data_IF_792986962098
#
_entry.id   IF_792986962098
#
_cell.length_a   1.000
_cell.length_b   1.000
_cell.length_c   1.000
_cell.angle_alpha   90.00
_cell.angle_beta   90.00
_cell.angle_gamma   90.00
#
_symmetry.space_group_name_H-M   'P 1'
#
loop_
_entity.id
_entity.type
_entity.pdbx_description
1 polymer ?
#
# COMPACT_ATOMS: atom_id res chain seq x y z
N UNK A 1 -16.07 -8.18 4.68
CA UNK A 1 -15.75 -9.22 5.27
C UNK A 1 -14.08 -9.19 5.27
N UNK A 2 -13.05 -9.26 6.15
CA UNK A 2 -12.12 -9.65 6.53
C UNK A 2 -11.94 -10.97 6.81
N UNK A 3 -10.95 -11.42 6.37
CA UNK A 3 -9.81 -12.58 6.49
C UNK A 3 -8.63 -12.20 7.60
N UNK A 4 -8.78 -12.59 8.45
CA UNK A 4 -7.63 -12.08 9.25
C UNK A 4 -6.91 -13.28 9.95
N UNK A 5 -5.75 -13.67 9.48
CA UNK A 5 -4.44 -14.64 10.19
C UNK A 5 -4.14 -14.31 11.61
N UNK A 6 -3.98 -12.89 11.19
CA UNK A 6 -2.45 -12.34 12.74
C UNK A 6 -3.97 -12.09 14.38
N UNK A 7 -5.57 -11.88 13.93
CA UNK A 7 -6.37 -11.51 14.64
C UNK A 7 -6.18 -10.23 15.45
N UNK A 8 -5.73 -8.69 14.21
CA UNK A 8 -5.66 -7.85 14.42
C UNK A 8 -6.77 -6.78 14.25
N UNK A 9 -7.65 -7.03 13.60
CA UNK A 9 -8.98 -6.72 12.75
C UNK A 9 -10.20 -6.54 14.17
N UNK A 10 -10.05 -8.22 15.19
CA UNK A 10 -10.75 -7.95 16.34
C UNK A 10 -10.80 -6.61 17.05
N UNK A 11 -9.97 -5.74 17.79
CA UNK A 11 -9.54 -5.19 18.23
C UNK A 11 -10.35 -3.73 18.04
N UNK A 12 -10.33 -3.67 16.23
CA UNK A 12 -10.86 -2.59 15.36
C UNK A 12 -12.51 -2.76 14.89
N UNK A 13 -13.03 -3.82 15.05
CA UNK A 13 -14.38 -4.10 14.38
C UNK A 13 -14.94 -5.14 15.07
N UNK A 14 -14.76 -5.71 15.75
CA UNK A 14 -15.36 -6.21 17.18
C UNK A 14 -14.79 -7.32 16.80
N UNK A 15 -15.70 -8.67 17.65
CA UNK A 15 -15.22 -10.14 17.75
C UNK A 15 -15.44 -10.70 16.14
N UNK A 16 -14.52 -11.56 15.86
CA UNK A 16 -14.65 -13.11 15.08
C UNK A 16 -15.71 -13.54 14.75
N UNK A 17 -16.21 -14.18 13.81
CA UNK A 17 -17.10 -15.22 14.21
C UNK A 17 -16.93 -16.42 14.19
N UNK A 18 -17.47 -17.30 15.50
CA UNK A 18 -17.26 -17.99 15.84
C UNK A 18 -17.16 -19.92 15.31
N UNK A 19 -17.73 -20.16 14.29
CA UNK A 19 -17.91 -21.15 13.75
C UNK A 19 -18.43 -20.62 11.83
N UNK A 20 -18.19 -21.50 10.92
CA UNK A 20 -18.61 -21.46 9.88
C UNK A 20 -20.51 -21.49 9.50
N UNK A 21 -21.09 -21.76 10.71
CA UNK A 21 -22.27 -21.91 10.78
C UNK A 21 -22.61 -20.47 11.37
N UNK A 22 -22.14 -19.78 12.10
CA UNK A 22 -21.93 -18.68 12.62
C UNK A 22 -22.20 -17.46 11.40
N UNK A 23 -20.98 -18.01 10.60
CA UNK A 23 -20.57 -17.31 9.45
C UNK A 23 -22.02 -16.95 8.37
N UNK A 24 -22.03 -18.30 8.42
CA UNK A 24 -23.42 -18.55 7.39
C UNK A 24 -24.66 -17.51 7.54
N UNK A 25 -24.99 -17.85 8.97
CA UNK A 25 -26.24 -17.00 9.55
C UNK A 25 -25.66 -15.10 9.48
N UNK A 26 -24.86 -14.86 9.97
CA UNK A 26 -24.28 -13.00 9.51
C UNK A 26 -24.40 -12.97 7.71
N UNK A 27 -24.05 -14.14 7.08
CA UNK A 27 -24.37 -13.63 5.29
C UNK A 27 -25.20 -14.01 5.21
N UNK A 28 -26.24 -14.26 5.77
CA UNK A 28 -27.68 -14.60 5.27
C UNK A 28 -28.54 -13.54 6.11
N UNK A 29 -28.44 -13.22 7.48
CA UNK A 29 -28.81 -12.05 8.03
C UNK A 29 -28.30 -10.43 7.83
N UNK A 30 -27.39 -10.46 7.23
CA UNK A 30 -26.56 -9.15 6.72
C UNK A 30 -27.09 -8.52 7.89
N UNK A 31 -26.73 -8.66 9.21
CA UNK A 31 -26.99 -7.98 10.53
C UNK A 31 -26.16 -7.65 11.29
N UNK A 32 -24.51 -7.49 10.61
CA UNK A 32 -23.23 -6.85 10.71
C UNK A 32 -22.96 -6.01 9.16
N UNK A 33 -22.72 -4.96 9.02
CA UNK A 33 -21.65 -4.78 8.11
C UNK A 33 -20.34 -4.57 8.27
N UNK A 34 -19.37 -5.40 9.20
CA UNK A 34 -18.44 -6.41 9.01
C UNK A 34 -18.35 -7.89 9.88
N UNK A 35 -17.93 -8.17 8.92
CA UNK A 35 -17.67 -9.65 9.33
C UNK A 35 -16.45 -9.72 9.70
N UNK A 36 -15.75 -10.45 10.34
CA UNK A 36 -14.33 -11.04 11.08
C UNK A 36 -14.17 -12.49 10.84
N UNK A 37 -13.34 -13.27 9.95
CA UNK A 37 -12.38 -14.86 10.07
C UNK A 37 -11.78 -14.85 10.36
N UNK A 38 -11.50 -15.29 11.48
CA UNK A 38 -10.17 -15.14 12.14
C UNK A 38 -9.80 -16.91 11.49
N UNK A 39 -8.87 -17.02 10.83
CA UNK A 39 -8.16 -18.30 10.19
C UNK A 39 -6.47 -17.99 10.00
N UNK A 40 -6.09 -18.70 11.02
CA UNK A 40 -4.46 -18.60 10.60
C UNK A 40 -3.52 -19.32 9.67
N UNK A 41 -4.24 -20.43 8.85
CA UNK A 41 -3.85 -20.92 7.84
C UNK A 41 -5.02 -21.92 6.99
N UNK A 42 -4.45 -22.27 5.86
CA UNK A 42 -4.95 -22.74 4.79
C UNK A 42 -6.30 -24.01 5.45
N UNK A 43 -6.08 -24.45 6.24
CA UNK A 43 -6.90 -25.34 7.29
C UNK A 43 -7.76 -24.87 8.04
N UNK A 44 -7.56 -23.82 8.73
CA UNK A 44 -8.64 -23.13 9.34
C UNK A 44 -9.29 -22.26 7.83
N UNK A 45 -8.96 -21.72 7.46
CA UNK A 45 -9.68 -21.25 6.34
C UNK A 45 -10.76 -22.04 5.63
N UNK A 46 -10.45 -22.92 4.92
CA UNK A 46 -11.29 -24.01 3.95
C UNK A 46 -12.85 -24.08 4.40
N UNK A 47 -13.12 -24.42 5.59
CA UNK A 47 -14.59 -24.74 5.94
C UNK A 47 -15.11 -23.10 6.23
N UNK A 48 -14.45 -22.21 6.24
CA UNK A 48 -15.11 -20.65 6.02
C UNK A 48 -15.26 -20.23 4.50
N UNK A 49 -14.30 -20.64 3.63
CA UNK A 49 -14.01 -20.62 2.24
C UNK A 49 -15.76 -20.99 2.08
N UNK A 50 -15.60 -22.01 2.12
CA UNK A 50 -16.63 -23.35 1.18
C UNK A 50 -18.05 -22.46 1.96
N UNK A 51 -18.16 -21.97 2.78
CA UNK A 51 -19.60 -21.41 3.06
C UNK A 51 -19.75 -19.95 2.66
N UNK A 52 -18.26 -19.38 2.48
CA UNK A 52 -18.35 -18.40 1.75
C UNK A 52 -19.28 -18.33 -0.02
N UNK A 53 -18.42 -19.52 -0.64
CA UNK A 53 -18.77 -19.86 -1.82
C UNK A 53 -19.92 -20.35 -1.82
N UNK A 54 -20.71 -21.04 -1.25
CA UNK A 54 -21.98 -21.29 -0.99
C UNK A 54 -23.44 -19.95 -0.87
N UNK A 55 -23.05 -19.48 -0.17
CA UNK A 55 -23.63 -18.46 0.45
C UNK A 55 -23.17 -17.11 -1.08
N UNK A 56 -22.61 -17.25 -1.50
CA UNK A 56 -22.37 -16.11 -2.96
C UNK A 56 -22.96 -16.57 -4.08
N UNK A 57 -23.17 -18.03 -3.92
CA UNK A 57 -23.58 -18.99 -5.21
C UNK A 57 -25.23 -18.45 -4.82
N UNK A 58 -25.85 -18.60 -3.54
CA UNK A 58 -27.16 -19.13 -3.34
C UNK A 58 -27.81 -17.88 -3.00
N UNK A 59 -27.13 -16.32 -2.63
CA UNK A 59 -28.04 -15.45 -2.18
C UNK A 59 -27.56 -14.03 -3.66
N UNK A 60 -26.35 -14.52 -4.14
CA UNK A 60 -25.52 -13.20 -5.03
C UNK A 60 -25.73 -11.94 -4.62
N UNK A 61 -25.80 -11.54 -3.59
CA UNK A 61 -25.83 -10.44 -2.95
C UNK A 61 -24.83 -9.75 -2.73
N UNK A 62 -24.11 -8.15 -3.08
CA UNK A 62 -22.76 -7.56 -3.08
C UNK A 62 -22.49 -7.95 -1.43
N UNK A 63 -21.13 -8.56 -1.83
CA UNK A 63 -20.07 -9.03 -0.92
C UNK A 63 -18.73 -8.24 -0.90
N UNK A 64 -18.36 -7.57 -0.27
CA UNK A 64 -16.46 -7.33 -0.84
C UNK A 64 -15.67 -7.97 0.57
N UNK A 65 -14.91 -8.48 0.24
CA UNK A 65 -13.97 -9.68 0.90
C UNK A 65 -12.57 -8.95 0.68
N UNK A 66 -11.91 -8.80 1.80
CA UNK A 66 -10.37 -8.46 2.35
C UNK A 66 -10.08 -9.83 2.84
N UNK A 67 -8.63 -10.32 2.39
CA UNK A 67 -7.79 -11.64 2.97
C UNK A 67 -6.69 -10.64 2.78
N UNK A 68 -6.61 -10.91 4.34
CA UNK A 68 -5.39 -10.81 5.01
C UNK A 68 -4.01 -11.54 4.23
N UNK A 69 -2.29 -11.21 4.40
CA UNK A 69 -1.73 -12.47 4.07
C UNK A 69 -2.01 -12.97 3.37
N UNK A 70 -2.36 -13.02 1.85
CA UNK A 70 -3.24 -13.58 1.20
C UNK A 70 -2.35 -15.04 1.17
N UNK A 71 -0.67 -14.83 0.91
CA UNK A 71 -0.04 -15.86 0.99
C UNK A 71 -0.42 -17.18 1.36
N UNK A 72 -0.81 -17.08 2.78
CA UNK A 72 -2.07 -18.07 3.62
C UNK A 72 -2.02 -18.81 2.83
N UNK A 73 -2.87 -18.07 2.13
CA UNK A 73 -4.56 -19.24 1.64
C UNK A 73 -4.76 -19.55 -0.34
N UNK A 74 -3.22 -18.79 -0.69
CA UNK A 74 -2.86 -19.12 -2.35
C UNK A 74 -1.47 -19.30 -2.56
N UNK A 75 -1.25 -20.24 -2.99
CA UNK A 75 0.36 -20.41 -3.56
C UNK A 75 0.40 -20.95 -5.26
N UNK A 76 1.98 -20.34 -5.03
CA UNK A 76 1.96 -20.37 -6.51
C UNK A 76 1.75 -21.95 -6.86
N UNK A 77 2.46 -23.44 -6.61
CA UNK A 77 2.36 -24.30 -7.57
C UNK A 77 1.07 -25.17 -6.77
N UNK A 78 0.88 -26.00 -6.93
CA UNK A 78 -0.46 -27.21 -6.88
C UNK A 78 0.29 -27.46 -5.48
N UNK A 79 0.11 -27.54 -4.25
CA UNK A 79 0.59 -28.51 -3.09
C UNK A 79 -1.00 -29.12 -2.83
N UNK A 80 -0.45 -30.50 -2.27
CA UNK A 80 -1.59 -31.41 -1.86
C UNK A 80 -2.01 -30.92 -0.48
N UNK A 81 -3.49 -31.57 -0.46
CA UNK A 81 -4.15 -30.85 1.19
C UNK A 81 -4.56 -29.28 0.61
N UNK A 82 -4.88 -28.76 2.25
CA UNK A 82 -5.59 -28.03 2.30
C UNK A 82 -5.10 -26.31 2.10
N UNK A 83 -4.01 -26.44 1.31
CA UNK A 83 -3.82 -24.94 1.03
C UNK A 83 -3.74 -25.30 -0.66
N UNK A 84 -4.02 -26.45 -1.32
CA UNK A 84 -4.28 -26.24 -2.68
C UNK A 84 -6.35 -26.45 -2.49
N UNK A 85 -6.61 -26.73 -1.53
CA UNK A 85 -8.33 -26.16 -2.11
C UNK A 85 -8.16 -24.79 -1.29
N UNK A 86 -7.53 -24.42 -0.45
CA UNK A 86 -7.74 -22.98 -0.15
C UNK A 86 -7.62 -21.94 -1.55
N UNK A 87 -6.67 -22.62 -2.22
CA UNK A 87 -5.57 -21.83 -3.56
C UNK A 87 -7.11 -21.71 -4.49
N UNK A 88 -7.68 -23.25 -4.58
CA UNK A 88 -8.83 -23.30 -5.33
C UNK A 88 -10.15 -22.60 -5.18
N UNK A 89 -10.91 -21.94 -3.90
CA UNK A 89 -11.47 -20.93 -3.51
C UNK A 89 -10.92 -19.73 -3.77
N UNK A 90 -9.98 -19.60 -3.31
CA UNK A 90 -9.55 -18.03 -3.34
C UNK A 90 -9.69 -17.99 -5.28
N UNK A 91 -9.08 -18.84 -5.94
CA UNK A 91 -9.27 -18.45 -7.88
C UNK A 91 -10.22 -18.61 -8.10
N UNK A 92 -11.23 -19.22 -7.57
CA UNK A 92 -13.14 -19.61 -7.74
C UNK A 92 -13.61 -17.86 -7.70
N UNK A 93 -13.12 -17.02 -5.92
CA UNK A 93 -13.75 -16.01 -5.89
C UNK A 93 -13.38 -14.66 -6.78
N UNK A 94 -11.75 -15.02 -7.24
CA UNK A 94 -10.94 -14.10 -7.94
C UNK A 94 -11.93 -14.26 -9.54
N UNK A 95 -12.06 -15.53 -9.69
CA UNK A 95 -12.12 -15.66 -11.39
C UNK A 95 -13.88 -15.81 -11.47
N UNK A 96 -14.87 -15.57 -10.71
CA UNK A 96 -16.05 -16.06 -10.78
C UNK A 96 -16.90 -14.81 -9.91
N UNK A 97 -15.72 -13.95 -9.32
CA UNK A 97 -16.72 -13.35 -8.00
C UNK A 97 -17.85 -12.08 -8.50
N UNK A 98 -17.22 -11.44 -10.31
CA UNK A 98 -18.12 -10.86 -10.63
C UNK A 98 -19.51 -11.58 -11.00
N UNK A 99 -19.64 -12.58 -11.05
CA UNK A 99 -21.18 -13.47 -11.45
C UNK A 99 -21.87 -13.20 -9.83
N UNK A 100 -20.72 -13.50 -9.07
CA UNK A 100 -21.82 -13.27 -7.86
C UNK A 100 -21.98 -12.52 -6.85
N UNK A 101 -21.36 -11.45 -7.37
CA UNK A 101 -21.82 -9.91 -6.68
C UNK A 101 -20.71 -9.81 -5.61
N UNK A 102 -19.51 -10.38 -5.93
CA UNK A 102 -18.07 -10.80 -5.06
C UNK A 102 -17.10 -9.91 -5.25
N UNK A 103 -16.53 -8.92 -4.70
CA UNK A 103 -15.76 -8.21 -4.97
C UNK A 103 -14.43 -8.83 -3.73
N UNK A 104 -13.69 -8.94 -4.54
CA UNK A 104 -12.05 -9.20 -3.07
C UNK A 104 -10.83 -8.35 -3.55
N UNK A 105 -10.74 -8.10 -2.58
CA UNK A 105 -9.07 -7.38 -2.06
C UNK A 105 -7.93 -8.09 -1.30
N UNK A 106 -7.02 -8.40 -1.99
CA UNK A 106 -6.29 -9.39 -1.43
C UNK A 106 -4.66 -8.75 -1.20
N UNK A 107 -4.29 -8.75 0.04
CA UNK A 107 -2.65 -7.97 0.70
C UNK A 107 -1.74 -9.34 0.32
N UNK A 108 -0.67 -8.99 0.63
CA UNK A 108 0.16 -9.69 0.43
C UNK A 108 1.81 -8.99 0.38
N UNK A 109 2.80 -9.69 1.05
CA UNK A 109 4.42 -8.92 1.64
C UNK A 109 4.89 -8.68 0.15
N UNK A 110 5.07 -9.67 -0.93
CA UNK A 110 5.92 -9.91 -2.03
C UNK A 110 4.68 -9.82 -3.44
N UNK A 111 4.99 -9.10 -4.37
CA UNK A 111 3.98 -9.10 -4.87
C UNK A 111 3.79 -10.47 -5.94
N UNK A 112 5.52 -10.96 -6.18
CA UNK A 112 5.13 -12.04 -7.51
C UNK A 112 6.08 -13.17 -6.56
N UNK A 113 5.14 -14.13 -6.75
CA UNK A 113 6.09 -15.56 -6.32
C UNK A 113 5.51 -16.27 -5.03
N UNK A 114 4.73 -15.78 -4.42
CA UNK A 114 4.23 -15.89 -3.19
C UNK A 114 2.41 -16.17 -3.24
N UNK A 115 1.92 -15.29 -4.24
CA UNK A 115 0.44 -15.46 -4.13
C UNK A 115 0.39 -16.75 -6.07
N UNK A 116 -1.00 -17.42 -6.32
CA UNK A 116 -1.31 -17.97 -7.41
C UNK A 116 -1.42 -17.29 -8.24
N UNK A 117 -0.58 -17.48 -10.18
CA UNK A 117 -0.62 -16.75 -11.03
C UNK A 117 -2.25 -15.96 -11.57
N UNK A 118 -3.46 -16.77 -11.16
CA UNK A 118 -4.53 -16.78 -11.47
C UNK A 118 -5.32 -15.12 -11.30
N UNK A 119 -4.90 -14.80 -9.77
CA UNK A 119 -5.09 -13.91 -9.26
C UNK A 119 -4.36 -12.36 -9.48
N UNK A 120 -3.16 -12.53 -10.45
CA UNK A 120 -2.74 -11.38 -11.04
C UNK A 120 -3.43 -11.27 -12.18
N UNK A 121 -3.99 -11.92 -12.83
CA UNK A 121 -4.45 -12.32 -14.42
C UNK A 121 -5.90 -11.28 -14.43
N UNK A 122 -6.87 -11.90 -13.29
CA UNK A 122 -7.84 -11.19 -13.48
C UNK A 122 -8.68 -10.07 -12.46
N UNK A 123 -7.44 -9.38 -12.13
CA UNK A 123 -7.22 -7.86 -11.20
C UNK A 123 -7.43 -6.88 -11.86
N UNK A 124 -8.49 -6.41 -11.53
CA UNK A 124 -8.53 -4.73 -11.95
C UNK A 124 -7.65 -3.43 -11.53
N UNK A 125 -7.38 -3.43 -10.35
CA UNK A 125 -6.81 -2.68 -9.23
C UNK A 125 -5.49 -3.04 -8.91
N UNK A 126 -4.24 -2.42 -8.71
CA UNK A 126 -3.38 -3.16 -7.68
C UNK A 126 -3.01 -2.08 -7.30
N UNK A 127 -2.62 -1.92 -5.69
CA UNK A 127 -2.13 -1.16 -5.21
C UNK A 127 -0.23 -1.83 -4.40
N UNK A 128 0.64 -1.00 -4.79
CA UNK A 128 1.80 -1.12 -4.86
C UNK A 128 2.30 -0.18 -3.97
N UNK A 129 2.75 -0.17 -2.70
CA UNK A 129 2.99 0.01 -1.57
C UNK A 129 4.67 0.07 -1.94
N UNK A 130 5.35 0.64 -0.57
CA UNK A 130 6.98 1.26 -0.75
C UNK A 130 7.27 -0.37 -0.91
N UNK A 131 8.75 -0.10 -1.63
CA UNK A 131 9.31 -1.50 -1.96
C UNK A 131 11.21 -1.21 -1.48
N UNK A 132 11.92 -2.12 -0.75
CA UNK A 132 13.37 -2.16 -0.28
C UNK A 132 14.17 -2.78 -0.92
N UNK A 133 13.49 -4.04 -1.10
CA UNK A 133 14.29 -4.83 -1.65
C UNK A 133 14.33 -4.88 -3.35
N UNK A 134 15.69 -4.51 -3.92
CA UNK A 134 15.31 -4.58 -5.40
C UNK A 134 15.28 -5.70 -6.31
N UNK A 135 15.52 -7.26 -5.45
CA UNK A 135 14.94 -8.16 -6.03
C UNK A 135 13.67 -8.43 -6.43
N UNK A 136 12.86 -7.59 -6.12
CA UNK A 136 11.27 -7.91 -6.89
C UNK A 136 11.18 -7.13 -8.03
N UNK A 137 12.06 -6.00 -8.41
CA UNK A 137 11.80 -5.00 -9.07
C UNK A 137 11.49 -5.98 -10.49
N UNK A 138 12.23 -6.95 -10.68
CA UNK A 138 12.53 -7.46 -12.18
C UNK A 138 11.26 -8.42 -12.60
N UNK A 139 10.10 -8.61 -11.06
CA UNK A 139 8.88 -8.81 -11.53
C UNK A 139 7.93 -8.04 -11.69
N UNK A 140 7.93 -6.53 -10.80
CA UNK A 140 7.24 -5.25 -11.19
C UNK A 140 7.31 -4.43 -12.37
N UNK A 141 8.53 -4.40 -13.03
CA UNK A 141 8.77 -3.43 -13.79
C UNK A 141 8.47 -3.95 -15.04
N UNK A 142 7.47 -5.08 -15.47
CA UNK A 142 6.79 -5.51 -16.40
C UNK A 142 5.47 -3.97 -16.10
N UNK A 143 5.17 -4.10 -15.32
CA UNK A 143 3.40 -3.51 -14.93
C UNK A 143 3.78 -1.68 -15.00
N UNK A 144 5.33 -1.07 -15.13
CA UNK A 144 5.69 -0.42 -14.74
C UNK A 144 6.15 0.33 -16.45
N UNK A 145 6.29 -0.08 -17.46
CA UNK A 145 6.64 0.09 -18.74
C UNK A 145 5.99 0.89 -19.06
N UNK A 146 7.11 2.10 -19.60
CA UNK A 146 5.98 3.02 -20.60
C UNK A 146 5.92 4.22 -19.54
N UNK A 147 5.81 3.84 -18.46
CA UNK A 147 5.36 5.18 -17.35
C UNK A 147 6.59 5.83 -16.69
N UNK A 148 7.91 5.76 -17.49
CA UNK A 148 9.15 6.20 -16.16
C UNK A 148 9.65 6.17 -14.65
N UNK A 149 8.60 5.36 -14.32
CA UNK A 149 8.69 4.52 -13.11
C UNK A 149 10.17 3.59 -12.58
N UNK A 150 11.07 3.94 -11.68
CA UNK A 150 11.81 3.35 -11.37
C UNK A 150 11.89 2.83 -10.52
N UNK A 151 12.25 1.56 -9.63
CA UNK A 151 12.77 1.01 -8.23
C UNK A 151 12.97 2.00 -7.20
N UNK A 152 13.59 3.22 -7.44
CA UNK A 152 13.95 3.95 -6.93
C UNK A 152 13.03 5.25 -6.44
N UNK A 153 11.91 5.40 -7.49
CA UNK A 153 10.21 5.97 -7.00
C UNK A 153 9.70 5.31 -6.06
N UNK A 154 9.68 3.66 -6.18
CA UNK A 154 8.30 2.34 -4.92
C UNK A 154 9.36 2.67 -3.65
N UNK A 155 10.84 3.12 -3.90
CA UNK A 155 11.50 3.13 -2.93
C UNK A 155 11.52 4.40 -1.72
N UNK A 156 11.14 5.37 -2.66
CA UNK A 156 11.10 6.76 -1.84
C UNK A 156 9.57 6.79 -1.29
N UNK A 157 8.32 6.11 -1.22
CA UNK A 157 7.07 6.28 -0.88
C UNK A 157 7.06 6.35 -0.02
N UNK A 158 6.48 7.43 1.07
CA UNK A 158 6.52 7.13 1.75
C UNK A 158 5.19 6.40 2.91
N UNK A 159 5.10 6.10 4.14
CA UNK A 159 3.84 5.23 4.72
C UNK A 159 2.54 5.54 4.26
N UNK A 160 1.63 5.26 3.80
CA UNK A 160 0.16 4.92 3.30
C UNK A 160 0.27 5.68 2.03
N UNK A 161 1.28 5.49 1.07
CA UNK A 161 1.55 6.30 0.31
C UNK A 161 1.55 5.11 -0.76
N UNK A 162 0.74 4.90 -2.04
CA UNK A 162 0.67 3.39 -3.21
C UNK A 162 1.08 4.21 -4.54
N UNK A 163 1.40 3.28 -5.24
CA UNK A 163 1.30 3.65 -6.86
C UNK A 163 -0.21 2.48 -7.65
N UNK A 164 -1.06 3.34 -7.42
CA UNK A 164 -2.36 2.68 -8.35
C UNK A 164 -2.23 2.39 -9.42
N UNK A 165 -2.14 1.31 -10.21
CA UNK A 165 -2.49 0.74 -11.36
C UNK A 165 -3.95 0.28 -11.52
N UNK A 166 -4.53 0.81 -12.25
CA UNK A 166 -5.80 0.74 -13.00
C UNK A 166 -6.11 0.27 -14.07
N UNK A 167 -6.85 -0.04 -14.78
CA UNK A 167 -7.12 0.06 -16.20
C UNK A 167 -7.58 1.59 -16.90
N UNK A 168 -7.51 2.62 -16.45
CA UNK A 168 -7.16 4.02 -16.81
C UNK A 168 -5.95 4.48 -16.71
N UNK A 169 -4.96 3.65 -16.48
CA UNK A 169 -3.50 3.94 -16.05
C UNK A 169 -3.54 3.94 -14.79
N UNK A 170 -2.17 4.77 -14.44
CA UNK A 170 -1.49 4.75 -13.07
C UNK A 170 -1.54 5.99 -12.56
N UNK A 171 -1.59 6.14 -10.89
CA UNK A 171 -1.12 6.93 -10.22
C UNK A 171 -0.70 6.93 -8.79
N UNK A 172 0.18 7.82 -8.33
CA UNK A 172 0.58 7.59 -7.39
C UNK A 172 -0.54 8.35 -6.27
N UNK A 173 -1.24 7.70 -4.94
CA UNK A 173 -2.67 7.99 -4.44
C UNK A 173 -1.55 7.56 -2.93
N UNK A 174 -2.24 8.34 -2.28
CA UNK A 174 -2.06 8.86 -0.38
C UNK A 174 -3.30 7.86 -0.09
N UNK A 175 -3.21 7.12 0.91
CA UNK A 175 -4.53 6.69 1.33
C UNK A 175 -4.61 7.08 2.90
N UNK A 176 -5.67 7.63 3.21
CA UNK A 176 -5.71 8.19 4.81
C UNK A 176 -6.18 7.09 5.63
N UNK A 177 -5.20 7.19 6.77
CA UNK A 177 -5.28 5.89 7.56
C UNK A 177 -7.26 6.22 8.23
N UNK A 178 -7.57 4.74 7.98
CA UNK A 178 -9.26 4.79 8.61
C UNK A 178 -8.84 4.98 10.17
N UNK A 179 -10.58 5.71 10.23
CA UNK A 179 -10.78 6.64 11.59
C UNK A 179 -10.60 5.67 12.65
N UNK A 180 -10.75 4.26 12.79
CA UNK A 180 -10.93 2.98 13.91
C UNK A 180 -9.42 2.95 13.91
N UNK A 181 -8.15 2.71 13.07
CA UNK A 181 -6.66 1.96 13.06
C UNK A 181 -6.51 3.47 13.87
N UNK A 182 -6.59 5.07 13.88
CA UNK A 182 -6.34 5.79 14.41
C UNK A 182 -6.85 6.36 15.59
N UNK A 183 -7.49 5.47 16.70
CA UNK A 183 -7.75 5.21 17.81
C UNK A 183 -6.66 4.58 18.50
N UNK A 184 -6.12 3.56 17.75
CA UNK A 184 -5.15 2.44 18.53
C UNK A 184 -3.90 2.73 18.14
N UNK A 185 -3.81 3.79 16.84
CA UNK A 185 -2.38 3.55 16.19
C UNK A 185 -1.07 4.60 16.89
N UNK A 186 0.00 3.67 16.82
CA UNK A 186 0.94 4.66 17.52
C UNK A 186 1.53 5.73 16.46
N UNK A 187 1.77 7.06 17.32
CA UNK A 187 1.83 8.07 16.37
C UNK A 187 3.52 8.03 15.69
N UNK A 188 3.57 7.74 14.48
CA UNK A 188 4.52 7.44 13.75
C UNK A 188 5.55 8.17 14.10
N UNK A 189 7.10 8.12 14.44
CA UNK A 189 8.19 9.10 14.77
C UNK A 189 8.62 9.27 13.03
N UNK A 190 8.29 11.26 13.31
CA UNK A 190 8.55 11.72 11.75
C UNK A 190 10.10 10.73 11.27
N UNK A 191 9.96 10.35 10.28
CA UNK A 191 11.13 10.10 9.69
C UNK A 191 11.83 11.15 8.69
N UNK A 192 13.52 11.60 9.44
CA UNK A 192 14.04 12.58 9.03
C UNK A 192 14.10 12.39 7.35
N UNK A 193 14.04 13.60 6.75
CA UNK A 193 14.35 13.14 5.48
C UNK A 193 15.64 13.30 5.29
N UNK A 194 15.65 12.17 4.33
CA UNK A 194 16.85 12.08 3.55
C UNK A 194 17.42 13.42 2.84
N UNK A 195 18.82 13.63 2.74
CA UNK A 195 19.27 14.64 1.65
C UNK A 195 18.75 13.98 0.59
N UNK A 196 19.15 14.70 -0.97
CA UNK A 196 19.65 14.02 -1.99
C UNK A 196 20.87 13.63 -2.24
N UNK A 197 20.81 12.42 -2.34
CA UNK A 197 22.24 11.78 -2.25
C UNK A 197 23.52 11.84 -3.22
N UNK A 198 22.69 12.24 -4.38
CA UNK A 198 23.45 12.04 -6.02
C UNK A 198 23.14 14.02 -6.34
N UNK A 199 23.99 14.07 -7.34
CA UNK A 199 23.91 15.79 -7.93
C UNK A 199 22.21 15.58 -8.73
N UNK A 200 21.99 14.49 -9.61
CA UNK A 200 20.51 14.53 -10.22
C UNK A 200 19.74 14.94 -9.48
N UNK A 201 19.91 14.22 -8.71
CA UNK A 201 18.60 14.25 -7.04
C UNK A 201 18.52 15.91 -6.63
N UNK A 202 19.79 16.79 -6.51
CA UNK A 202 19.89 17.56 -5.86
C UNK A 202 19.11 18.77 -6.88
N UNK A 203 19.58 18.35 -8.25
CA UNK A 203 19.33 19.26 -9.13
C UNK A 203 17.96 19.41 -9.97
N UNK A 204 17.40 18.13 -9.19
CA UNK A 204 16.03 18.07 -9.32
C UNK A 204 15.17 18.61 -8.66
N UNK A 205 15.88 18.43 -7.24
CA UNK A 205 15.11 19.20 -5.46
C UNK A 205 15.39 20.67 -5.92
N UNK A 206 16.28 21.17 -6.41
CA UNK A 206 16.74 22.46 -6.39
C UNK A 206 15.65 23.19 -7.59
N UNK A 207 15.54 22.31 -8.47
CA UNK A 207 14.56 23.24 -9.84
C UNK A 207 13.22 22.95 -9.54
N UNK A 208 12.75 21.79 -8.49
CA UNK A 208 11.17 22.43 -8.05
C UNK A 208 10.89 23.47 -6.81
N UNK A 209 12.51 24.06 -6.86
CA UNK A 209 12.06 25.19 -5.98
C UNK A 209 11.48 26.57 -6.65
N UNK A 210 10.72 27.08 -6.21
CA UNK A 210 9.90 28.76 -6.93
C UNK A 210 10.87 30.02 -6.87
N UNK A 211 11.60 30.22 -8.23
CA UNK A 211 12.35 31.65 -8.00
C UNK A 211 11.41 32.47 -6.94
N UNK A 212 10.61 32.65 -6.68
CA UNK A 212 9.90 33.56 -5.87
C UNK A 212 10.36 33.10 -4.51
N UNK A 213 9.89 31.61 -3.94
CA UNK A 213 10.91 31.34 -2.72
C UNK A 213 12.64 31.38 -2.58
N UNK A 214 13.09 31.38 -3.38
CA UNK A 214 14.53 31.50 -3.20
C UNK A 214 14.87 33.12 -2.75
N UNK A 215 14.08 33.68 -3.56
CA UNK A 215 14.19 35.74 -3.48
C UNK A 215 14.14 35.70 -1.76
N UNK A 216 12.86 35.00 -1.27
CA UNK A 216 12.44 35.32 0.19
C UNK A 216 13.68 34.92 0.78
N UNK A 217 14.31 33.94 0.39
CA UNK A 217 15.59 33.61 1.22
C UNK A 217 16.17 34.68 1.36
N UNK A 218 16.64 35.73 0.74
CA UNK A 218 17.23 36.78 0.88
C UNK A 218 17.23 37.90 1.89
N UNK A 219 15.88 37.49 2.51
CA UNK A 219 15.78 38.34 4.10
C UNK A 219 16.48 37.64 5.08
N UNK A 220 17.55 38.80 5.37
CA UNK A 220 18.43 38.16 6.37
C UNK A 220 18.30 38.36 7.74
N UNK A 221 17.35 39.07 8.76
CA UNK A 221 16.74 38.37 9.68
C UNK A 221 16.04 37.17 10.03
N UNK A 222 15.20 36.79 9.27
CA UNK A 222 14.68 35.40 9.21
C UNK A 222 15.36 34.38 8.85
N UNK A 223 16.64 34.32 8.16
CA UNK A 223 17.43 33.57 7.70
C UNK A 223 18.31 33.17 9.14
N UNK A 224 19.05 34.24 9.43
CA UNK A 224 19.75 34.01 10.99
C UNK A 224 19.18 33.60 12.13
N UNK A 225 17.77 34.00 12.26
CA UNK A 225 16.77 33.78 13.49
C UNK A 225 16.45 31.51 13.02
N UNK A 226 16.72 31.65 11.85
CA UNK A 226 16.57 30.39 11.64
C UNK A 226 17.12 29.50 11.84
N UNK A 227 18.93 29.71 10.86
CA UNK A 227 20.29 29.83 11.31
C UNK A 227 20.66 28.88 12.30
N UNK A 228 20.31 30.04 13.73
CA UNK A 228 20.44 30.03 15.14
C UNK A 228 19.69 29.02 15.59
N UNK A 229 18.34 28.77 15.09
CA UNK A 229 17.32 27.26 16.14
C UNK A 229 17.99 26.37 15.07
N UNK A 230 18.70 26.29 14.13
CA UNK A 230 19.17 25.11 13.41
C UNK A 230 20.87 24.67 14.14
N UNK A 231 21.14 25.65 14.87
CA UNK A 231 22.93 25.19 15.23
C UNK A 231 23.56 25.39 14.14
N UNK A 232 23.60 26.29 13.09
CA UNK A 232 24.11 26.37 12.20
C UNK A 232 25.03 27.32 12.48
N UNK A 233 26.90 27.04 12.01
CA UNK A 233 27.86 27.93 12.12
C UNK A 233 28.08 28.91 11.19
N UNK A 234 28.48 30.32 11.94
CA UNK A 234 28.95 31.45 10.64
C UNK A 234 29.14 30.71 9.06
N UNK A 235 30.03 29.70 8.94
CA UNK A 235 30.53 29.08 7.56
C UNK A 235 29.38 28.76 6.71
N UNK A 236 28.88 27.71 7.60
CA UNK A 236 27.47 27.07 6.83
C UNK A 236 26.51 27.98 6.55
N UNK A 237 26.73 29.48 7.41
CA UNK A 237 25.22 30.65 6.63
C UNK A 237 26.11 30.83 5.36
N UNK A 238 27.48 31.55 5.44
CA UNK A 238 27.98 32.47 4.55
C UNK A 238 28.52 31.27 3.45
N UNK A 239 28.25 29.59 3.36
CA UNK A 239 28.54 28.84 2.29
C UNK A 239 27.15 28.98 1.62
N UNK A 240 25.75 28.72 2.48
CA UNK A 240 24.23 29.14 2.00
C UNK A 240 23.99 30.25 1.10
N UNK A 241 24.34 31.25 1.33
CA UNK A 241 24.03 32.88 1.02
C UNK A 241 25.23 32.46 -0.96
N UNK A 242 26.23 32.36 -0.41
CA UNK A 242 26.97 32.04 -1.68
C UNK A 242 26.40 31.11 -2.29
N UNK A 243 26.05 30.13 -2.06
CA UNK A 243 25.20 28.70 -3.27
C UNK A 243 23.63 29.20 -3.88
N UNK A 244 22.72 30.29 -2.44
CA UNK A 244 21.62 31.01 -2.90
C UNK A 244 21.78 31.80 -4.05
N UNK A 245 22.51 32.12 -4.00
CA UNK A 245 23.74 33.55 -4.97
C UNK A 245 23.91 33.10 -6.27
N UNK A 246 24.40 31.77 -6.72
CA UNK A 246 25.06 30.90 -7.57
C UNK A 246 23.76 30.43 -8.36
N UNK A 247 22.75 30.05 -7.33
CA UNK A 247 21.35 29.28 -8.07
C UNK A 247 20.36 30.53 -8.83
N UNK A 248 20.37 31.62 -8.40
CA UNK A 248 19.94 32.38 -8.24
C UNK A 248 20.19 33.74 -9.99
N UNK A 249 21.86 33.66 -9.99
CA UNK A 249 22.37 33.69 -11.32
C UNK A 249 22.27 32.96 -12.55
N UNK A 250 21.97 31.44 -12.15
CA UNK A 250 22.31 30.55 -13.04
C UNK A 250 20.35 30.44 -13.85
N UNK A 251 19.59 31.23 -12.77
CA UNK A 251 18.42 31.35 -13.38
C UNK A 251 17.99 32.31 -14.02
N UNK A 252 18.97 33.46 -13.68
CA UNK A 252 18.57 35.14 -14.67
C UNK A 252 19.21 34.83 -16.25
N UNK A 253 20.21 33.94 -16.31
CA UNK A 253 20.33 33.69 -17.78
C UNK A 253 20.06 32.51 -18.49
N UNK A 254 19.27 32.01 -17.95
CA UNK A 254 18.05 30.47 -18.29
C UNK A 254 16.70 31.64 -19.52
#
# INVERSE_FOLDING_TARGET
MFIDPESEMESMYGGAVISPEDLRERLTKRDKPIVIVQAKDATEFVPYGRVLLDCADEFRKPLFIMVDEGQLFSATRKRKEDIGEATDIINDLVGRGRKRAVDIMITALRYTSTLNRSVFSDKNLTLIGTQEDPTVWSALAPQFRGSGIEFTDLNTLGPGEFYCISRRGMERVRMPMAKALGQVAQRAKPVRRSLPATFSQWNRAMAGISTDRLLRLRDSEAINVLGAIAGLSAQQMLTGAAALKNELDVRDEA
#
